data_IF_852933895439
#
_entry.id   IF_852933895439
#
_cell.length_a   1.000
_cell.length_b   1.000
_cell.length_c   1.000
_cell.angle_alpha   90.00
_cell.angle_beta   90.00
_cell.angle_gamma   90.00
#
_symmetry.space_group_name_H-M   'P 1'
#
loop_
_entity.id
_entity.type
_entity.pdbx_description
1 polymer ?
#
# COMPACT_ATOMS: atom_id res chain seq x y z
N UNK A 1 -35.15 13.59 -25.44
CA UNK A 1 -35.67 13.16 -24.24
C UNK A 1 -35.31 11.58 -24.02
N UNK A 2 -33.87 11.16 -23.21
CA UNK A 2 -33.62 9.99 -23.02
C UNK A 2 -32.80 10.37 -21.10
N UNK A 3 -33.53 9.93 -20.53
CA UNK A 3 -33.05 10.36 -18.79
C UNK A 3 -32.21 9.02 -18.34
N UNK A 4 -31.40 9.78 -18.28
CA UNK A 4 -30.10 8.70 -17.48
C UNK A 4 -30.34 8.92 -16.09
N UNK A 5 -31.44 7.45 -15.52
CA UNK A 5 -31.09 7.38 -14.22
C UNK A 5 -29.31 7.35 -13.99
N UNK A 6 -28.84 7.86 -13.05
CA UNK A 6 -27.34 7.55 -12.13
C UNK A 6 -28.11 7.03 -11.08
N UNK A 7 -27.67 5.46 -11.31
CA UNK A 7 -27.39 4.79 -9.48
C UNK A 7 -26.64 5.64 -8.92
N UNK A 8 -26.95 6.34 -8.27
CA UNK A 8 -26.09 7.25 -6.92
C UNK A 8 -26.58 5.54 -5.97
N UNK A 9 -25.86 4.66 -6.02
CA UNK A 9 -25.69 3.88 -4.55
C UNK A 9 -25.84 4.65 -3.94
N UNK A 10 -26.68 4.83 -2.68
CA UNK A 10 -26.49 5.58 -1.62
C UNK A 10 -25.44 4.83 -0.83
N UNK A 11 -24.11 5.24 -1.18
CA UNK A 11 -22.39 4.50 -0.15
C UNK A 11 -23.06 4.40 0.78
N UNK A 12 -23.04 2.79 1.53
CA UNK A 12 -23.20 2.04 3.05
C UNK A 12 -21.86 2.56 4.17
N UNK A 13 -21.90 4.00 4.87
CA UNK A 13 -21.28 4.56 5.41
C UNK A 13 -20.23 3.66 5.94
N UNK A 14 -20.41 1.80 6.24
CA UNK A 14 -19.64 1.01 6.65
C UNK A 14 -18.34 0.35 5.97
N UNK A 15 -18.52 1.12 4.22
CA UNK A 15 -17.46 0.68 3.35
C UNK A 15 -16.78 1.78 3.13
N UNK A 16 -17.13 3.20 3.71
CA UNK A 16 -15.87 4.27 3.59
C UNK A 16 -15.32 4.02 3.86
N UNK A 17 -14.59 3.40 4.66
CA UNK A 17 -13.05 3.14 5.34
C UNK A 17 -12.09 2.27 4.56
N UNK A 18 -13.20 0.54 4.22
CA UNK A 18 -12.54 -0.07 3.17
C UNK A 18 -12.08 0.21 1.94
N UNK A 19 -12.77 1.84 1.55
CA UNK A 19 -12.85 2.32 0.45
C UNK A 19 -11.35 3.19 0.17
N UNK A 20 -11.45 4.28 1.91
CA UNK A 20 -10.35 4.77 2.16
C UNK A 20 -8.82 4.19 2.02
N UNK A 21 -9.45 3.04 2.31
CA UNK A 21 -7.72 2.44 2.40
C UNK A 21 -7.15 1.83 1.30
N UNK A 22 -8.03 1.48 0.32
CA UNK A 22 -7.90 1.13 -0.81
C UNK A 22 -7.30 2.07 -1.93
N UNK A 23 -7.64 3.28 -1.20
CA UNK A 23 -7.44 4.64 -2.28
C UNK A 23 -5.64 5.16 -1.81
N UNK A 24 -5.80 4.89 -0.76
CA UNK A 24 -4.00 5.19 -0.57
C UNK A 24 -3.66 3.93 -0.78
N UNK A 25 -3.55 2.69 -0.65
CA UNK A 25 -2.78 1.55 -1.24
C UNK A 25 -2.75 1.95 -2.83
N UNK A 26 -3.93 2.44 -3.30
CA UNK A 26 -3.92 2.45 -4.80
C UNK A 26 -2.39 3.72 -5.39
N UNK A 27 -2.79 4.90 -4.44
CA UNK A 27 -2.05 6.43 -4.71
C UNK A 27 -0.51 5.64 -4.27
N UNK A 28 0.07 5.15 -2.95
CA UNK A 28 1.09 4.40 -2.77
C UNK A 28 1.81 3.78 -3.78
N UNK A 29 0.66 2.85 -4.38
CA UNK A 29 1.45 1.73 -5.15
C UNK A 29 1.58 2.46 -6.70
N UNK A 30 0.67 3.59 -7.22
CA UNK A 30 0.78 4.21 -8.01
C UNK A 30 2.27 5.02 -7.88
N UNK A 31 2.38 6.05 -6.75
CA UNK A 31 3.78 6.53 -6.70
C UNK A 31 4.87 5.74 -6.91
N UNK A 32 4.62 4.80 -6.09
CA UNK A 32 6.03 3.81 -6.13
C UNK A 32 6.41 3.31 -7.93
N UNK A 33 5.30 2.92 -8.40
CA UNK A 33 5.55 2.49 -9.84
C UNK A 33 5.32 3.35 -11.06
N UNK A 34 5.39 4.85 -10.87
CA UNK A 34 5.62 5.96 -11.43
C UNK A 34 7.48 6.11 -11.36
N UNK A 35 7.75 6.04 -9.95
CA UNK A 35 9.07 6.43 -9.94
C UNK A 35 9.93 5.23 -10.26
N UNK A 36 9.71 4.41 -9.57
CA UNK A 36 10.22 3.21 -10.47
C UNK A 36 10.65 2.74 -11.98
N UNK A 37 9.50 3.66 -12.81
CA UNK A 37 9.10 3.59 -14.44
C UNK A 37 10.26 4.35 -14.60
N UNK A 38 10.17 5.76 -14.29
CA UNK A 38 11.23 6.96 -14.91
C UNK A 38 12.94 5.85 -14.41
N UNK A 39 12.78 5.98 -13.27
CA UNK A 39 14.69 4.99 -12.86
C UNK A 39 14.54 3.80 -13.96
N UNK A 40 13.88 3.30 -14.82
CA UNK A 40 14.01 2.48 -15.38
C UNK A 40 14.24 3.02 -16.85
N UNK A 41 13.80 3.84 -17.41
CA UNK A 41 13.89 4.50 -18.19
C UNK A 41 15.17 5.26 -18.85
N UNK A 42 15.64 5.83 -17.47
CA UNK A 42 16.91 5.86 -17.39
C UNK A 42 17.99 5.33 -17.59
N UNK A 43 17.71 4.16 -17.20
CA UNK A 43 19.12 2.99 -17.29
C UNK A 43 18.79 2.99 -19.05
N UNK A 44 18.01 2.42 -19.37
CA UNK A 44 17.87 2.29 -20.87
C UNK A 44 17.98 2.91 -21.59
N UNK A 45 18.29 4.63 -21.65
CA UNK A 45 18.81 5.23 -22.51
C UNK A 45 20.22 5.05 -23.05
N UNK A 46 21.01 4.07 -21.60
CA UNK A 46 22.22 3.74 -21.94
C UNK A 46 22.65 2.48 -22.50
N UNK A 47 21.18 1.69 -23.44
CA UNK A 47 22.05 0.55 -23.97
C UNK A 47 21.88 0.74 -25.42
N UNK A 48 23.47 -0.26 -25.84
CA UNK A 48 23.92 0.35 -27.15
C UNK A 48 23.02 -0.96 -27.95
N UNK A 49 23.06 -1.10 -29.04
CA UNK A 49 23.07 -2.37 -29.91
C UNK A 49 23.99 -3.43 -30.38
N UNK A 50 23.96 -4.44 -30.91
CA UNK A 50 25.06 -5.75 -30.06
C UNK A 50 25.79 -5.21 -31.78
N UNK A 51 26.84 -5.79 -31.89
CA UNK A 51 27.19 -6.22 -33.42
C UNK A 51 26.95 -6.80 -34.28
N UNK A 52 26.27 -7.14 -35.51
CA UNK A 52 25.65 -7.88 -36.30
C UNK A 52 25.54 -9.05 -35.98
N UNK A 53 24.85 -9.81 -35.44
CA UNK A 53 24.47 -11.12 -35.04
C UNK A 53 23.23 -11.29 -36.23
N UNK A 54 23.23 -12.89 -36.69
CA UNK A 54 21.98 -12.70 -37.12
C UNK A 54 20.93 -12.91 -36.55
N UNK A 55 19.67 -13.17 -37.22
CA UNK A 55 18.28 -13.00 -36.56
C UNK A 55 17.84 -14.25 -36.15
N UNK A 56 18.23 -15.19 -36.67
CA UNK A 56 18.24 -16.77 -35.68
C UNK A 56 19.13 -16.48 -34.94
N UNK A 57 20.25 -15.88 -34.30
CA UNK A 57 21.35 -15.83 -33.30
C UNK A 57 20.70 -15.39 -32.27
N UNK A 58 20.04 -14.24 -32.17
CA UNK A 58 19.41 -13.24 -31.67
C UNK A 58 18.23 -14.02 -30.84
N UNK A 59 17.52 -14.79 -32.11
CA UNK A 59 15.99 -15.15 -31.09
C UNK A 59 16.57 -16.45 -30.44
N UNK A 60 17.85 -17.19 -31.05
CA UNK A 60 18.05 -18.60 -30.17
C UNK A 60 18.51 -18.25 -28.60
N UNK A 61 19.67 -16.67 -28.58
CA UNK A 61 20.06 -16.10 -27.65
C UNK A 61 18.78 -15.58 -26.22
N UNK A 62 18.07 -14.88 -27.14
CA UNK A 62 17.20 -14.18 -26.32
C UNK A 62 16.43 -15.24 -25.28
N UNK A 63 15.80 -16.26 -26.32
CA UNK A 63 15.18 -17.67 -25.54
C UNK A 63 16.20 -18.44 -24.83
N UNK A 64 17.10 -18.56 -24.64
CA UNK A 64 17.91 -19.32 -24.11
C UNK A 64 18.35 -18.61 -22.41
N UNK A 65 18.68 -17.19 -22.70
CA UNK A 65 18.82 -16.42 -21.94
C UNK A 65 17.70 -16.04 -21.08
N UNK A 66 16.50 -15.68 -21.33
CA UNK A 66 15.36 -15.78 -20.43
C UNK A 66 14.77 -16.86 -20.06
N UNK A 67 15.08 -18.11 -20.46
CA UNK A 67 15.45 -19.43 -19.50
C UNK A 67 16.12 -19.16 -18.66
N UNK A 68 17.36 -18.76 -18.24
CA UNK A 68 18.61 -18.88 -17.87
C UNK A 68 17.78 -17.87 -16.40
N UNK A 69 17.86 -16.37 -16.70
CA UNK A 69 17.11 -15.19 -15.83
C UNK A 69 15.93 -15.91 -15.46
N UNK A 70 14.81 -17.05 -15.39
CA UNK A 70 14.09 -17.34 -15.01
C UNK A 70 14.47 -18.35 -13.85
N UNK A 71 15.50 -19.16 -14.33
CA UNK A 71 16.04 -20.11 -13.60
C UNK A 71 17.25 -19.56 -12.12
N UNK A 72 18.03 -18.59 -12.50
CA UNK A 72 18.80 -18.19 -11.96
C UNK A 72 17.74 -16.81 -10.34
N UNK A 73 16.48 -16.74 -11.35
CA UNK A 73 15.35 -16.14 -9.90
C UNK A 73 14.34 -16.56 -9.53
N UNK A 74 14.45 -18.08 -9.71
CA UNK A 74 13.75 -18.97 -9.29
C UNK A 74 11.83 -18.66 -9.96
N UNK A 75 11.80 -18.45 -11.00
CA UNK A 75 11.14 -18.06 -12.01
C UNK A 75 10.80 -19.16 -12.35
N UNK A 76 9.06 -19.51 -12.65
CA UNK A 76 8.62 -20.37 -13.63
C UNK A 76 8.43 -19.34 -14.82
N UNK A 77 9.63 -20.36 -15.92
CA UNK A 77 9.20 -19.84 -17.27
C UNK A 77 8.76 -20.98 -18.12
N UNK A 78 7.27 -20.50 -18.78
CA UNK A 78 6.62 -21.12 -19.58
C UNK A 78 7.16 -20.77 -21.48
N UNK A 79 7.16 -21.52 -22.19
CA UNK A 79 7.05 -20.90 -23.44
C UNK A 79 6.31 -21.90 -24.31
N UNK A 80 5.45 -21.24 -25.28
CA UNK A 80 4.74 -21.56 -26.00
C UNK A 80 4.74 -20.70 -27.73
N UNK A 81 4.68 -21.80 -29.03
CA UNK A 81 4.77 -21.35 -30.46
C UNK A 81 3.28 -21.01 -31.20
N UNK A 82 3.25 -20.43 -31.52
CA UNK A 82 2.03 -20.42 -32.21
C UNK A 82 2.22 -19.63 -33.38
N UNK A 83 1.89 -19.76 -34.45
CA UNK A 83 1.59 -18.78 -35.68
C UNK A 83 3.13 -18.76 -36.38
N UNK A 84 3.38 -17.41 -36.53
CA UNK A 84 4.71 -16.55 -36.74
C UNK A 84 5.69 -16.24 -35.61
N UNK A 85 5.30 -16.91 -34.63
CA UNK A 85 5.61 -16.03 -33.00
C UNK A 85 5.87 -17.13 -31.89
N UNK A 86 6.72 -16.57 -30.88
CA UNK A 86 7.18 -17.37 -29.87
C UNK A 86 7.00 -16.75 -28.97
N UNK A 87 6.33 -17.34 -27.84
CA UNK A 87 5.78 -16.38 -26.50
C UNK A 87 5.86 -17.26 -25.26
N UNK A 88 6.67 -16.08 -24.93
CA UNK A 88 7.39 -16.88 -23.38
C UNK A 88 6.82 -15.63 -22.05
N UNK A 89 6.29 -16.86 -21.21
CA UNK A 89 5.74 -16.11 -19.81
C UNK A 89 7.15 -16.46 -18.50
N UNK A 90 6.99 -14.97 -17.76
CA UNK A 90 7.75 -15.53 -16.53
C UNK A 90 6.68 -15.45 -15.51
N UNK A 91 6.90 -16.25 -14.18
CA UNK A 91 5.78 -16.10 -13.11
C UNK A 91 6.61 -16.21 -11.87
N UNK A 92 6.15 -15.75 -10.77
CA UNK A 92 4.86 -15.08 -10.46
C UNK A 92 4.87 -13.41 -10.80
N UNK A 93 5.94 -13.10 -11.34
CA UNK A 93 5.97 -11.66 -12.12
C UNK A 93 5.43 -11.70 -13.41
N UNK A 94 4.16 -11.32 -13.68
CA UNK A 94 3.81 -12.26 -15.06
C UNK A 94 4.37 -10.96 -16.11
N UNK A 95 6.06 -11.77 -16.50
CA UNK A 95 6.35 -10.60 -17.26
C UNK A 95 6.28 -11.41 -19.48
N UNK A 96 5.46 -11.26 -19.96
CA UNK A 96 5.24 -11.47 -21.78
C UNK A 96 6.43 -11.37 -22.26
N UNK A 97 6.86 -11.85 -23.16
CA UNK A 97 7.57 -12.06 -24.41
C UNK A 97 6.96 -12.35 -25.47
N UNK A 98 7.33 -11.52 -26.56
CA UNK A 98 6.25 -11.85 -27.70
C UNK A 98 7.45 -11.90 -28.78
N UNK A 99 7.65 -12.72 -29.16
CA UNK A 99 9.23 -12.54 -30.85
C UNK A 99 8.31 -13.34 -31.75
N UNK A 100 8.57 -12.38 -33.02
CA UNK A 100 8.43 -12.53 -34.49
C UNK A 100 9.42 -13.52 -34.88
N UNK A 101 8.77 -14.39 -35.64
CA UNK A 101 10.42 -15.49 -36.36
C UNK A 101 11.05 -15.23 -37.32
N UNK A 102 10.20 -14.19 -38.17
CA UNK A 102 10.94 -14.08 -39.80
C UNK A 102 12.04 -12.88 -38.98
N UNK A 103 11.71 -11.90 -38.55
CA UNK A 103 12.12 -10.51 -38.05
C UNK A 103 13.16 -10.48 -36.98
N UNK A 104 12.73 -11.54 -36.35
CA UNK A 104 13.40 -11.23 -34.63
C UNK A 104 12.86 -10.16 -33.93
N UNK A 105 11.93 -9.39 -34.18
CA UNK A 105 11.51 -8.16 -33.63
C UNK A 105 10.82 -9.18 -32.00
N UNK A 106 10.37 -8.20 -31.10
CA UNK A 106 10.00 -8.69 -29.97
C UNK A 106 9.77 -7.69 -28.78
N UNK A 107 8.92 -7.74 -27.93
CA UNK A 107 7.93 -7.16 -27.20
C UNK A 107 8.23 -7.93 -26.05
N UNK A 108 8.48 -6.93 -24.83
CA UNK A 108 8.13 -7.33 -23.58
C UNK A 108 7.51 -6.34 -22.60
N UNK A 109 6.26 -6.97 -22.05
CA UNK A 109 5.34 -6.51 -21.32
C UNK A 109 4.83 -7.16 -19.82
N UNK A 110 5.13 -5.91 -19.01
CA UNK A 110 4.74 -6.85 -17.41
C UNK A 110 3.93 -5.72 -16.97
N UNK A 111 3.29 -5.86 -15.91
CA UNK A 111 1.99 -5.11 -15.01
C UNK A 111 3.26 -3.84 -14.37
N UNK A 112 2.58 -2.42 -14.58
CA UNK A 112 2.68 -1.41 -13.85
C UNK A 112 3.78 -0.75 -14.92
N UNK A 113 3.98 -0.98 -16.22
CA UNK A 113 5.10 -0.60 -17.13
C UNK A 113 4.41 -0.68 -18.42
N UNK A 114 4.68 0.46 -19.38
CA UNK A 114 4.59 0.17 -20.66
C UNK A 114 5.14 -0.76 -21.89
N UNK A 115 4.73 -1.61 -22.02
CA UNK A 115 5.03 -2.60 -23.27
C UNK A 115 5.99 -2.00 -23.89
N UNK A 116 7.36 -2.37 -23.88
CA UNK A 116 8.30 -2.19 -24.93
C UNK A 116 8.58 -3.13 -26.13
N UNK A 117 9.16 -2.63 -27.23
CA UNK A 117 9.64 -2.79 -28.26
C UNK A 117 10.82 -3.02 -28.92
N UNK A 118 11.41 -3.75 -29.68
CA UNK A 118 13.03 -3.99 -29.72
C UNK A 118 12.95 -4.64 -31.37
N UNK A 119 14.05 -4.32 -31.53
CA UNK A 119 14.68 -5.07 -32.83
C UNK A 119 15.69 -5.99 -32.29
N UNK A 120 16.04 -7.28 -33.46
CA UNK A 120 17.09 -8.54 -32.83
C UNK A 120 17.97 -7.86 -32.61
N UNK A 121 18.57 -6.61 -33.40
CA UNK A 121 19.98 -5.96 -33.06
C UNK A 121 19.96 -4.91 -31.56
N UNK A 122 19.15 -5.27 -30.59
CA UNK A 122 18.85 -4.92 -29.36
C UNK A 122 18.26 -5.99 -28.50
N UNK A 123 18.42 -7.28 -28.58
CA UNK A 123 18.53 -8.40 -28.14
C UNK A 123 18.75 -8.37 -26.48
N UNK A 124 20.04 -7.95 -26.36
CA UNK A 124 20.56 -7.75 -25.16
C UNK A 124 20.14 -6.37 -24.38
N UNK A 125 19.46 -5.51 -24.83
CA UNK A 125 18.64 -4.30 -23.92
C UNK A 125 17.54 -5.02 -23.72
N UNK A 126 16.53 -5.61 -24.40
CA UNK A 126 15.93 -6.47 -23.82
C UNK A 126 16.02 -6.87 -22.37
N UNK A 127 17.30 -8.02 -22.81
CA UNK A 127 17.28 -9.23 -21.31
C UNK A 127 17.52 -8.07 -20.38
N UNK A 128 18.22 -7.11 -20.70
CA UNK A 128 18.71 -6.30 -19.34
C UNK A 128 17.38 -5.59 -19.12
N UNK A 129 16.36 -5.31 -19.61
CA UNK A 129 15.11 -4.60 -19.56
C UNK A 129 14.42 -5.62 -18.63
N UNK A 130 14.46 -7.01 -18.90
CA UNK A 130 14.05 -8.26 -18.15
C UNK A 130 14.65 -8.25 -16.97
N UNK A 131 15.84 -8.51 -16.61
CA UNK A 131 17.06 -8.27 -15.44
C UNK A 131 16.57 -7.06 -14.32
N UNK A 132 16.52 -6.03 -15.06
CA UNK A 132 16.05 -4.44 -14.53
C UNK A 132 14.86 -4.37 -13.85
N UNK A 133 13.57 -5.20 -14.55
CA UNK A 133 12.45 -4.97 -13.73
C UNK A 133 12.40 -6.54 -12.27
N UNK A 134 12.89 -7.70 -12.67
CA UNK A 134 13.09 -8.01 -11.66
C UNK A 134 13.84 -7.97 -10.45
N UNK A 135 15.34 -6.95 -10.50
CA UNK A 135 15.79 -6.44 -9.62
C UNK A 135 14.70 -5.47 -8.90
N UNK A 136 13.37 -5.15 -9.28
CA UNK A 136 13.00 -4.04 -8.44
C UNK A 136 12.73 -4.57 -7.13
N UNK A 137 13.17 -3.92 -6.18
CA UNK A 137 12.80 -4.43 -4.66
C UNK A 137 11.58 -3.58 -4.35
N UNK A 138 10.64 -4.32 -4.22
CA UNK A 138 9.32 -4.47 -3.90
C UNK A 138 9.00 -4.25 -2.29
N UNK A 139 10.09 -4.81 -1.81
CA UNK A 139 9.75 -5.18 0.10
C UNK A 139 9.37 -3.69 0.96
N UNK A 140 10.03 -2.85 0.36
CA UNK A 140 9.64 -1.45 0.51
C UNK A 140 7.92 -1.39 0.85
N UNK A 141 7.65 -1.33 -0.69
CA UNK A 141 6.33 -1.32 -1.11
C UNK A 141 5.05 -2.17 -0.42
N UNK A 142 5.85 -3.31 -0.01
CA UNK A 142 4.88 -4.12 0.76
C UNK A 142 4.90 -3.87 2.51
N UNK A 143 5.75 -3.57 2.81
CA UNK A 143 6.13 -3.23 4.09
C UNK A 143 5.09 -1.43 4.71
N UNK A 144 4.54 -0.72 3.38
CA UNK A 144 4.16 0.45 3.31
C UNK A 144 2.90 0.32 3.47
N UNK A 145 2.97 -1.10 2.96
CA UNK A 145 0.98 -1.15 2.28
C UNK A 145 0.51 -2.60 3.40
N UNK A 146 1.82 -2.47 4.14
CA UNK A 146 0.93 -3.41 5.39
C UNK A 146 0.93 -2.95 6.33
N UNK A 147 1.86 -1.89 6.98
CA UNK A 147 1.59 -0.48 7.44
C UNK A 147 0.04 -0.13 7.35
N UNK A 148 -0.08 0.24 6.50
CA UNK A 148 -1.59 0.75 6.12
C UNK A 148 -2.73 -0.04 6.44
N UNK A 149 -2.62 -1.23 5.91
CA UNK A 149 -3.62 -2.48 6.32
C UNK A 149 -3.45 -2.63 7.94
N UNK A 150 -2.67 -2.55 8.76
CA UNK A 150 -2.69 -2.47 10.52
C UNK A 150 -3.10 -1.27 10.18
N UNK A 151 -3.37 0.14 10.05
CA UNK A 151 -3.50 1.31 10.21
C UNK A 151 -5.58 1.19 9.68
N UNK A 152 -6.49 0.73 11.43
CA UNK A 152 -7.45 0.36 10.91
C UNK A 152 -8.14 1.98 11.04
N UNK A 153 -9.54 1.97 10.09
CA UNK A 153 -10.04 2.94 10.22
C UNK A 153 -11.33 2.26 10.74
N UNK A 154 -11.95 3.35 11.89
CA UNK A 154 -13.35 3.30 11.98
C UNK A 154 -14.68 4.04 11.64
N UNK A 155 -15.07 3.03 10.72
CA UNK A 155 -16.54 3.52 10.06
C UNK A 155 -17.14 4.67 11.50
N UNK A 156 -18.19 5.78 10.72
CA UNK A 156 -18.94 6.79 11.17
C UNK A 156 -19.84 5.80 12.73
N UNK A 157 -20.31 4.86 11.86
CA UNK A 157 -21.13 4.11 13.09
C UNK A 157 -20.31 3.49 13.95
N UNK A 158 -19.51 3.25 14.01
CA UNK A 158 -18.00 2.30 15.26
C UNK A 158 -17.48 3.32 16.05
N UNK A 159 -17.69 4.81 15.62
CA UNK A 159 -16.84 5.73 16.07
C UNK A 159 -17.95 6.10 16.95
N UNK A 160 -19.22 6.17 16.58
CA UNK A 160 -20.98 6.72 17.32
C UNK A 160 -20.73 5.68 18.46
N UNK A 161 -20.58 4.44 18.49
CA UNK A 161 -20.65 3.31 19.05
C UNK A 161 -19.61 3.93 20.67
N UNK A 162 -18.28 3.91 20.36
CA UNK A 162 -16.93 4.52 20.84
C UNK A 162 -17.56 5.61 21.83
N UNK A 163 -17.97 6.77 21.06
CA UNK A 163 -18.24 8.06 21.46
C UNK A 163 -19.07 7.89 22.52
N UNK A 164 -20.67 6.87 22.50
CA UNK A 164 -21.41 6.83 23.29
C UNK A 164 -20.98 5.62 24.48
N UNK A 165 -20.07 4.80 24.07
CA UNK A 165 -19.64 3.81 25.02
C UNK A 165 -18.88 4.86 26.06
N UNK A 166 -17.78 5.60 26.01
CA UNK A 166 -16.75 6.38 26.72
C UNK A 166 -17.54 7.02 27.41
N UNK A 167 -18.60 8.31 27.21
CA UNK A 167 -19.30 8.61 27.76
C UNK A 167 -20.56 8.30 28.82
N UNK A 168 -21.01 7.37 28.76
CA UNK A 168 -21.50 6.42 29.40
C UNK A 168 -21.07 5.64 30.46
N UNK A 169 -19.33 5.30 30.69
CA UNK A 169 -18.78 4.96 31.47
C UNK A 169 -18.51 6.16 32.31
N UNK A 170 -18.12 7.42 32.13
CA UNK A 170 -17.94 8.74 32.36
C UNK A 170 -19.00 9.02 33.77
N UNK A 171 -20.12 8.76 33.01
CA UNK A 171 -21.45 9.67 33.51
C UNK A 171 -21.36 8.65 34.86
N UNK A 172 -21.36 7.45 34.41
CA UNK A 172 -21.29 6.00 35.43
C UNK A 172 -20.46 5.99 36.65
N UNK A 173 -19.35 6.59 36.72
CA UNK A 173 -18.35 6.43 36.98
C UNK A 173 -18.22 8.17 38.41
N UNK A 174 -17.72 8.88 37.40
CA UNK A 174 -17.59 10.43 38.05
C UNK A 174 -18.67 11.04 38.24
N UNK A 175 -19.84 10.73 37.53
CA UNK A 175 -21.08 11.77 37.43
C UNK A 175 -21.94 10.84 39.15
N UNK A 176 -21.53 9.72 39.55
CA UNK A 176 -22.40 9.34 40.31
C UNK A 176 -21.60 9.76 42.05
N UNK A 177 -20.16 9.94 41.78
CA UNK A 177 -19.30 10.75 42.72
C UNK A 177 -19.88 12.44 42.46
N UNK A 178 -20.34 12.53 41.40
CA UNK A 178 -20.70 14.41 41.42
C UNK A 178 -19.32 14.93 41.19
N UNK A 179 -18.61 14.50 40.39
CA UNK A 179 -17.42 15.19 39.90
C UNK A 179 -17.67 15.32 38.39
N UNK A 180 -17.53 16.83 38.18
CA UNK A 180 -17.72 17.67 36.72
C UNK A 180 -16.64 16.61 35.89
N UNK A 181 -16.25 16.16 34.54
CA UNK A 181 -15.97 15.94 34.12
C UNK A 181 -15.96 17.01 32.51
N UNK A 182 -15.04 17.32 31.41
CA UNK A 182 -15.17 17.51 30.61
C UNK A 182 -14.85 16.84 29.54
N UNK A 183 -15.24 15.98 28.46
CA UNK A 183 -15.07 15.11 27.55
C UNK A 183 -14.67 15.54 25.65
N UNK A 184 -13.63 15.52 25.43
CA UNK A 184 -13.65 15.81 23.69
C UNK A 184 -13.09 14.96 23.01
N UNK A 185 -13.76 14.59 22.32
CA UNK A 185 -13.87 13.18 21.58
C UNK A 185 -14.14 13.49 19.80
N UNK A 186 -13.24 12.84 19.25
CA UNK A 186 -13.45 12.90 17.99
C UNK A 186 -12.94 11.46 17.44
N UNK A 187 -13.07 11.05 16.16
CA UNK A 187 -13.21 9.15 15.37
C UNK A 187 -11.92 8.66 16.05
N UNK A 188 -11.03 8.93 16.16
CA UNK A 188 -9.77 8.41 17.09
C UNK A 188 -9.01 8.48 18.13
N UNK A 189 -10.16 9.42 19.23
CA UNK A 189 -9.23 10.26 20.01
C UNK A 189 -10.57 10.51 21.35
N UNK A 190 -10.23 10.29 22.58
CA UNK A 190 -11.03 10.82 23.68
C UNK A 190 -10.15 11.29 24.53
N UNK A 191 -10.26 12.89 25.34
CA UNK A 191 -9.61 13.54 26.23
C UNK A 191 -10.60 13.55 27.48
N UNK A 192 -10.70 12.96 28.66
CA UNK A 192 -11.51 13.07 29.94
C UNK A 192 -10.45 14.01 30.66
N UNK A 193 -11.30 15.16 31.08
CA UNK A 193 -10.66 16.09 31.91
C UNK A 193 -11.25 16.09 33.10
N UNK A 194 -10.56 16.28 34.10
CA UNK A 194 -11.87 16.25 35.36
C UNK A 194 -10.79 16.67 36.58
N UNK A 195 -11.98 16.95 37.75
CA UNK A 195 -10.95 17.58 39.02
C UNK A 195 -11.83 17.03 40.60
N UNK A 196 -10.56 16.50 40.75
CA UNK A 196 -11.06 16.04 42.54
C UNK A 196 -11.23 16.75 43.33
N UNK A 197 -12.36 16.36 44.58
CA UNK A 197 -12.40 17.30 45.44
C UNK A 197 -11.11 18.10 46.11
N UNK A 198 -9.86 17.41 45.80
CA UNK A 198 -8.70 18.12 46.62
C UNK A 198 -8.29 18.83 45.54
N UNK A 199 -9.14 19.34 44.57
CA UNK A 199 -8.76 20.46 43.53
C UNK A 199 -7.39 19.69 42.37
N UNK A 200 -7.46 18.42 42.60
CA UNK A 200 -6.22 17.77 41.72
C UNK A 200 -6.98 18.20 40.12
N UNK A 201 -6.38 17.75 38.84
CA UNK A 201 -6.77 17.69 37.65
C UNK A 201 -6.19 16.61 37.30
N UNK A 202 -7.00 16.14 36.01
CA UNK A 202 -6.88 14.87 35.72
C UNK A 202 -7.16 14.95 34.71
N UNK A 203 -5.98 14.39 33.49
CA UNK A 203 -6.68 13.99 32.23
C UNK A 203 -6.33 12.98 31.69
N UNK A 204 -6.69 12.16 31.34
CA UNK A 204 -7.22 10.60 30.42
C UNK A 204 -7.26 10.78 29.07
N UNK A 205 -5.90 10.31 28.24
CA UNK A 205 -5.99 10.34 26.97
C UNK A 205 -6.63 9.10 26.88
N UNK A 206 -7.25 8.54 25.93
CA UNK A 206 -7.77 7.53 25.32
C UNK A 206 -7.67 7.08 23.39
N UNK A 207 -7.08 6.51 23.32
CA UNK A 207 -7.53 6.16 21.64
C UNK A 207 -8.13 5.39 21.30
N UNK A 208 -9.23 5.25 20.54
CA UNK A 208 -10.38 4.40 19.83
C UNK A 208 -10.11 3.66 18.99
N UNK A 209 -10.25 2.15 19.47
CA UNK A 209 -9.95 1.46 18.65
C UNK A 209 -10.78 0.28 18.40
N UNK A 210 -11.10 -0.76 17.48
CA UNK A 210 -11.89 -1.33 16.69
C UNK A 210 -12.69 -2.55 17.49
N UNK A 211 -11.80 -2.94 18.82
CA UNK A 211 -13.05 -3.94 19.25
C UNK A 211 -11.97 -4.48 20.54
N UNK A 212 -12.27 -3.05 21.60
CA UNK A 212 -11.74 -3.25 22.91
C UNK A 212 -12.76 -3.75 23.93
N UNK A 213 -12.95 -5.25 23.94
CA UNK A 213 -13.76 -6.29 24.80
C UNK A 213 -13.65 -5.39 26.63
N UNK A 214 -12.48 -4.40 26.66
CA UNK A 214 -12.53 -4.96 28.54
C UNK A 214 -11.90 -3.40 28.73
N UNK A 215 -13.47 -2.74 28.82
CA UNK A 215 -13.39 -1.28 29.99
C UNK A 215 -12.62 -1.61 31.47
N UNK A 216 -12.10 -2.88 31.71
CA UNK A 216 -11.98 -2.83 33.02
C UNK A 216 -10.39 -1.94 33.15
N UNK A 217 -9.81 -1.53 32.24
CA UNK A 217 -8.79 -0.89 32.85
C UNK A 217 -9.15 0.88 32.65
N UNK A 218 -10.02 1.48 31.53
CA UNK A 218 -10.57 2.16 31.94
C UNK A 218 -11.43 2.58 33.13
N UNK A 219 -12.42 1.62 33.48
CA UNK A 219 -13.31 1.59 34.61
C UNK A 219 -11.71 1.70 36.34
N UNK A 220 -10.61 1.14 36.18
CA UNK A 220 -10.14 1.12 36.68
C UNK A 220 -9.52 2.60 37.36
N UNK A 221 -9.25 3.01 36.44
CA UNK A 221 -8.19 4.85 36.28
C UNK A 221 -9.43 5.39 36.85
N UNK A 222 -10.44 5.26 35.90
CA UNK A 222 -11.69 6.56 36.43
C UNK A 222 -12.62 6.59 37.94
N UNK A 223 -11.44 4.77 38.74
CA UNK A 223 -11.88 5.28 40.38
C UNK A 223 -10.61 5.37 40.60
N UNK A 224 -9.11 5.07 40.22
CA UNK A 224 -8.16 4.98 41.15
C UNK A 224 -7.57 6.43 40.23
N UNK A 225 -7.78 7.12 40.00
CA UNK A 225 -6.80 7.97 38.76
C UNK A 225 -5.58 8.87 39.46
N UNK A 226 -4.45 8.35 37.94
CA UNK A 226 -3.47 8.99 38.61
C UNK A 226 -2.95 9.49 37.02
N UNK A 227 -1.87 10.25 36.76
CA UNK A 227 -1.33 11.16 35.47
C UNK A 227 -0.91 9.95 34.78
N UNK A 228 -1.93 9.44 33.68
CA UNK A 228 -1.45 8.47 33.08
C UNK A 228 -2.14 8.22 31.75
N UNK A 229 -1.13 8.08 31.01
CA UNK A 229 -1.70 7.82 29.24
C UNK A 229 -2.65 6.11 29.06
N UNK A 230 -3.55 6.07 28.87
CA UNK A 230 -4.05 4.88 28.98
C UNK A 230 -3.59 4.41 27.27
N UNK A 231 -3.14 3.55 26.99
CA UNK A 231 -2.99 3.05 25.74
C UNK A 231 -4.11 1.89 25.77
N UNK A 232 -5.10 2.11 25.52
CA UNK A 232 -6.37 1.09 25.63
C UNK A 232 -5.50 0.16 24.43
N UNK A 233 -5.30 -1.43 24.99
CA UNK A 233 -5.01 -2.44 24.01
C UNK A 233 -5.45 -2.67 22.95
N UNK A 234 -4.86 -1.78 21.67
CA UNK A 234 -5.33 -2.17 20.01
C UNK A 234 -4.60 -1.34 19.64
N UNK A 235 -4.57 -1.27 17.93
CA UNK A 235 -3.98 -0.15 17.12
C UNK A 235 -4.86 0.74 16.61
N UNK A 236 -4.71 1.93 16.32
CA UNK A 236 -5.28 2.88 15.84
C UNK A 236 -4.55 4.48 15.33
N UNK A 237 -3.98 4.78 14.49
CA UNK A 237 -3.51 5.86 14.09
C UNK A 237 -4.67 6.99 13.66
N UNK A 238 -4.69 8.08 14.58
CA UNK A 238 -5.24 9.36 13.63
C UNK A 238 -4.57 9.78 12.77
N UNK A 239 -5.66 9.45 11.52
CA UNK A 239 -5.32 10.01 10.37
C UNK A 239 -5.77 11.81 10.09
N UNK A 240 -4.82 12.55 10.84
CA UNK A 240 -4.99 13.79 10.13
C UNK A 240 -4.13 13.93 9.06
N UNK A 241 -5.27 14.25 7.90
CA UNK A 241 -4.76 14.36 6.62
C UNK A 241 -4.18 13.59 5.52
N UNK A 242 -4.97 12.58 4.96
CA UNK A 242 -4.65 11.29 4.43
C UNK A 242 -3.43 11.99 3.23
N UNK A 243 -3.81 12.93 2.71
CA UNK A 243 -2.64 13.88 1.57
C UNK A 243 -1.12 13.33 2.78
N UNK A 244 -0.95 14.04 3.50
CA UNK A 244 0.14 14.65 4.16
C UNK A 244 0.91 12.87 4.60
N UNK A 245 0.09 12.02 5.14
CA UNK A 245 0.77 10.86 5.43
C UNK A 245 0.69 9.84 4.31
N UNK A 246 0.44 10.12 3.11
CA UNK A 246 0.31 9.20 1.87
C UNK A 246 2.25 9.98 1.42
N UNK A 247 2.02 11.11 2.07
CA UNK A 247 3.25 12.14 0.69
C UNK A 247 4.10 11.48 1.67
N UNK A 248 4.00 11.83 3.15
CA UNK A 248 5.27 11.13 3.94
C UNK A 248 5.70 10.15 3.79
N UNK A 249 5.07 8.60 3.43
CA UNK A 249 5.34 7.73 3.32
C UNK A 249 5.67 7.29 1.45
N UNK A 250 5.40 7.85 0.38
CA UNK A 250 5.71 8.36 -0.64
C UNK A 250 6.99 8.82 -0.51
N UNK A 251 7.37 9.55 0.34
CA UNK A 251 8.98 10.59 0.70
C UNK A 251 9.71 9.24 1.59
N UNK A 252 9.44 8.80 1.91
CA UNK A 252 9.99 7.24 2.94
C UNK A 252 10.85 6.18 1.52
N UNK A 253 9.52 5.83 0.72
CA UNK A 253 9.64 4.71 -0.26
C UNK A 253 10.64 5.37 -1.48
N UNK A 254 10.68 6.96 -1.45
CA UNK A 254 11.13 7.60 -2.77
C UNK A 254 13.39 7.86 -1.77
N UNK A 255 13.41 7.91 -0.31
CA UNK A 255 14.46 7.91 -0.10
C UNK A 255 15.06 6.39 0.08
N UNK A 256 14.48 5.59 0.28
CA UNK A 256 14.73 3.89 0.16
C UNK A 256 15.55 3.76 -1.24
N UNK A 257 14.46 4.06 -1.83
CA UNK A 257 14.71 3.95 -3.63
C UNK A 257 16.24 4.27 -4.05
N UNK A 258 16.54 6.06 -3.54
CA UNK A 258 17.47 6.43 -3.91
C UNK A 258 19.01 5.99 -3.22
N UNK A 259 18.44 5.61 -2.44
CA UNK A 259 19.99 4.60 -0.98
C UNK A 259 20.34 3.15 -2.06
N UNK A 260 19.62 2.63 -3.34
CA UNK A 260 20.04 1.30 -3.53
C UNK A 260 20.15 2.06 -5.27
N UNK A 261 20.64 2.81 -5.49
CA UNK A 261 21.00 3.58 -6.71
C UNK A 261 22.24 3.82 -7.18
#
# INVERSE_FOLDING_TARGET
>A
MIGGHGYIVAMNDNDEPCLELNEMIYRLTGEFWNQTYYNLLSKQKMYEPVPEVSVKQAISELRNEIKNIAKENGLKCSSFSHNEHFYISLIPYPIYIGIERDTGDFSISAPHITTRQFSPSFYKAGLNWIRDYIAVDINPLTEQIDSLREKFYLNSKSSEIVTVSIKALCESILGKKFIPFDLHQNRLFSVIIFQNPDKTVYEIEIFHKPFSKDASLLIKVLNEPREIRIPDILSCAPVHCHDEEVCAMVENLRKQQEAYL
#
